data_IF_181677285701
#
_entry.id   IF_181677285701
#
_cell.length_a   1.000
_cell.length_b   1.000
_cell.length_c   1.000
_cell.angle_alpha   90.00
_cell.angle_beta   90.00
_cell.angle_gamma   90.00
#
_symmetry.space_group_name_H-M   'P 1'
#
loop_
_entity.id
_entity.type
_entity.pdbx_description
1 polymer ?
#
# COMPACT_ATOMS: atom_id res chain seq x y z
N UNK A 1 18.24 -4.43 8.90
CA UNK A 1 17.31 -4.16 8.57
C UNK A 1 16.95 -2.48 8.38
N UNK A 2 17.06 -1.97 7.35
CA UNK A 2 16.82 -0.23 7.60
C UNK A 2 15.30 -0.08 6.81
N UNK A 3 14.42 0.30 7.82
CA UNK A 3 13.16 1.15 7.55
C UNK A 3 13.22 2.17 6.41
N UNK A 4 12.81 1.90 5.32
CA UNK A 4 12.65 2.73 4.43
C UNK A 4 11.29 3.29 4.16
N UNK A 5 10.73 4.48 3.74
CA UNK A 5 9.72 5.09 3.30
C UNK A 5 8.69 3.92 2.21
N UNK A 6 9.79 3.52 1.51
CA UNK A 6 9.13 2.58 0.70
C UNK A 6 8.61 0.78 1.49
N UNK A 7 9.63 0.65 2.22
CA UNK A 7 9.03 -0.66 3.80
C UNK A 7 8.32 -0.15 4.68
N UNK A 8 7.63 1.07 4.79
CA UNK A 8 6.83 1.35 5.73
C UNK A 8 5.07 1.74 4.73
N UNK A 9 5.24 1.98 3.72
CA UNK A 9 4.04 1.96 2.46
C UNK A 9 3.84 0.86 2.45
N UNK A 10 4.92 -0.23 2.12
CA UNK A 10 4.74 -1.89 1.54
C UNK A 10 3.78 -1.99 2.63
N UNK A 11 4.19 -2.00 4.23
CA UNK A 11 3.75 -2.28 5.55
C UNK A 11 1.95 -1.87 5.58
N UNK A 12 1.98 -0.78 5.70
CA UNK A 12 0.72 -0.07 5.43
C UNK A 12 -0.17 -0.65 4.30
N UNK A 13 -0.30 -0.31 3.03
CA UNK A 13 -1.07 -1.28 1.66
C UNK A 13 -0.91 -2.45 2.47
N UNK A 14 -0.67 -3.64 3.29
CA UNK A 14 -0.64 -5.31 3.00
C UNK A 14 -1.56 -4.67 4.82
N UNK A 15 -1.64 -3.88 5.59
CA UNK A 15 -2.47 -3.96 6.78
C UNK A 15 -3.80 -3.38 6.52
N UNK A 16 -3.62 -2.19 5.65
CA UNK A 16 -5.35 -1.72 4.88
C UNK A 16 -6.01 -2.81 4.24
N UNK A 17 -5.28 -3.44 3.29
CA UNK A 17 -6.11 -4.55 2.28
C UNK A 17 -6.56 -6.10 3.78
N UNK A 18 -5.66 -6.19 4.68
CA UNK A 18 -5.88 -7.52 5.30
C UNK A 18 -7.34 -7.11 6.35
N UNK A 19 -7.50 -6.01 6.11
CA UNK A 19 -8.74 -5.52 7.18
C UNK A 19 -9.84 -5.70 5.91
N UNK A 20 -9.89 -5.97 4.83
CA UNK A 20 -10.87 -5.71 3.57
C UNK A 20 -11.13 -7.22 3.35
N UNK A 21 -12.01 -8.30 4.04
CA UNK A 21 -12.58 -9.52 3.62
C UNK A 21 -12.99 -9.50 2.30
N UNK A 22 -11.52 -10.03 1.62
CA UNK A 22 -11.87 -10.97 -0.39
C UNK A 22 -12.54 -9.28 -0.52
N UNK A 23 -12.50 -7.67 -0.28
CA UNK A 23 -12.93 -7.11 -1.14
C UNK A 23 -11.90 -6.45 -1.75
N UNK A 24 -11.99 -5.84 -3.14
CA UNK A 24 -11.17 -5.24 -3.89
C UNK A 24 -10.28 -4.11 -3.37
N UNK A 25 -8.71 -3.71 -3.10
CA UNK A 25 -8.25 -2.54 -2.45
C UNK A 25 -8.08 -1.58 -3.66
N UNK A 26 -7.85 -0.82 -4.01
CA UNK A 26 -7.62 0.31 -5.04
C UNK A 26 -6.90 0.95 -4.51
N UNK A 27 -5.64 1.80 -5.25
CA UNK A 27 -4.35 2.00 -5.05
C UNK A 27 -4.62 3.71 -4.72
N UNK A 28 -6.20 4.56 -5.37
CA UNK A 28 -6.89 5.61 -5.14
C UNK A 28 -7.45 5.35 -3.83
N UNK A 29 -8.02 4.70 -3.32
CA UNK A 29 -8.55 4.67 -1.75
C UNK A 29 -7.31 4.65 -0.93
N UNK A 30 -6.21 3.96 -1.04
CA UNK A 30 -4.79 3.35 -0.02
C UNK A 30 -4.27 4.76 -0.20
N UNK A 31 -4.20 5.52 -1.14
CA UNK A 31 -3.79 6.64 -1.01
C UNK A 31 -4.39 7.85 -0.05
N UNK A 32 -5.76 7.78 -0.51
CA UNK A 32 -6.36 8.86 0.59
C UNK A 32 -6.08 8.63 1.87
N UNK A 33 -6.69 7.26 2.30
CA UNK A 33 -6.65 6.73 3.39
C UNK A 33 -4.98 7.25 4.32
N UNK A 34 -4.43 7.16 3.72
CA UNK A 34 -3.18 7.25 4.13
C UNK A 34 -2.26 8.67 3.75
N UNK A 35 -2.82 9.53 2.95
CA UNK A 35 -2.21 10.69 2.54
C UNK A 35 -0.78 10.55 1.52
N UNK A 36 -0.78 9.00 1.26
CA UNK A 36 0.55 8.90 0.02
C UNK A 36 -0.02 8.98 -1.28
N UNK A 37 0.88 9.48 -1.64
CA UNK A 37 0.77 9.80 -3.77
C UNK A 37 0.81 8.08 -4.12
N UNK A 38 -0.17 8.65 -5.34
CA UNK A 38 -0.44 6.98 -6.11
C UNK A 38 0.79 6.78 -6.52
N UNK A 39 1.66 7.69 -7.22
CA UNK A 39 2.88 6.90 -7.81
C UNK A 39 3.51 6.28 -6.62
N UNK A 40 4.01 6.57 -5.15
CA UNK A 40 4.52 6.15 -4.65
C UNK A 40 3.78 4.51 -4.22
N UNK A 41 2.29 4.35 -4.45
CA UNK A 41 1.86 2.81 -4.17
C UNK A 41 1.30 2.40 -4.95
N UNK A 42 1.63 2.71 -6.28
CA UNK A 42 1.72 2.12 -7.44
C UNK A 42 3.60 1.25 -7.89
N UNK A 43 4.60 1.85 -7.39
CA UNK A 43 5.39 1.14 -7.31
C UNK A 43 5.70 0.11 -6.01
N UNK A 44 4.67 0.38 -5.01
CA UNK A 44 4.45 -0.54 -3.62
C UNK A 44 3.82 -2.21 -4.41
N UNK A 45 2.23 -1.64 -4.83
CA UNK A 45 1.54 -2.34 -5.18
C UNK A 45 2.60 -3.60 -6.31
N UNK A 46 3.20 -2.68 -7.08
CA UNK A 46 4.02 -3.54 -8.51
C UNK A 46 4.78 -4.40 -7.72
N UNK A 47 5.37 -4.18 -7.04
CA UNK A 47 6.38 -5.13 -6.07
C UNK A 47 5.70 -5.98 -5.05
N UNK A 48 4.41 -5.93 -4.20
CA UNK A 48 3.92 -7.04 -3.37
C UNK A 48 3.16 -8.12 -4.55
N UNK A 49 2.84 -7.49 -6.18
CA UNK A 49 2.24 -8.80 -6.69
C UNK A 49 2.89 -9.64 -7.41
N UNK A 50 4.39 -9.38 -7.26
CA UNK A 50 5.60 -10.00 -8.17
C UNK A 50 5.72 -10.98 -7.10
#
# INVERSE_FOLDING_TARGET
>A
MRLTNFSDYSLRVLMYAATRDGTLVTIEETAAVYGISRAHLMKVANLLVH
#
